data_IF_676129707446
#
_entry.id   IF_676129707446
#
_cell.length_a   1.000
_cell.length_b   1.000
_cell.length_c   1.000
_cell.angle_alpha   90.00
_cell.angle_beta   90.00
_cell.angle_gamma   90.00
#
_symmetry.space_group_name_H-M   'P 1'
#
loop_
_entity.id
_entity.type
_entity.pdbx_description
1 polymer ?
#
# COMPACT_ATOMS: atom_id res chain seq x y z
N UNK A 1 29.71 32.86 -5.86
CA UNK A 1 28.40 32.30 -5.60
C UNK A 1 28.07 30.75 -6.91
N UNK A 2 28.57 29.84 -6.32
CA UNK A 2 28.15 28.47 -6.89
C UNK A 2 27.00 27.92 -6.07
N UNK A 3 25.95 28.14 -6.38
CA UNK A 3 25.21 26.77 -5.75
C UNK A 3 25.63 25.73 -6.37
N UNK A 4 26.23 24.80 -4.92
CA UNK A 4 26.33 23.58 -5.66
C UNK A 4 24.86 22.24 -5.44
N UNK A 5 24.69 21.79 -6.27
CA UNK A 5 23.26 21.30 -6.77
C UNK A 5 23.37 20.07 -6.05
N UNK A 6 22.34 20.20 -5.12
CA UNK A 6 21.08 19.38 -4.43
C UNK A 6 22.05 18.08 -3.89
N UNK A 7 21.76 18.62 -2.54
CA UNK A 7 21.83 17.22 -1.46
C UNK A 7 20.43 16.56 -1.74
N UNK A 8 20.76 15.41 -2.85
CA UNK A 8 19.64 14.37 -3.20
C UNK A 8 19.49 13.87 -1.70
N UNK A 9 18.15 14.53 -1.73
CA UNK A 9 16.87 13.72 -0.26
C UNK A 9 16.68 12.19 -0.82
N UNK A 10 17.24 11.63 -0.28
CA UNK A 10 16.91 10.10 -0.64
C UNK A 10 14.97 9.67 -0.17
N UNK A 11 14.96 10.65 0.60
CA UNK A 11 13.58 10.45 0.59
C UNK A 11 12.56 11.03 -0.32
N UNK A 12 13.24 11.83 -1.11
CA UNK A 12 12.06 11.95 -2.18
C UNK A 12 12.02 10.80 -3.74
N UNK A 13 13.42 10.57 -4.38
CA UNK A 13 13.02 9.42 -4.50
C UNK A 13 12.62 7.68 -4.71
N UNK A 14 12.92 7.86 -3.18
CA UNK A 14 12.03 6.54 -2.74
C UNK A 14 10.51 6.36 -2.39
N UNK A 15 10.18 8.17 -2.44
CA UNK A 15 8.77 8.05 -1.91
C UNK A 15 8.23 8.30 -3.68
N UNK A 16 8.93 8.93 -4.22
CA UNK A 16 8.51 8.83 -5.81
C UNK A 16 8.79 7.42 -6.60
N UNK A 17 9.71 6.34 -6.26
CA UNK A 17 9.88 5.15 -6.57
C UNK A 17 8.49 3.90 -6.03
N UNK A 18 8.08 4.61 -4.63
CA UNK A 18 6.80 3.74 -4.21
C UNK A 18 5.57 4.12 -4.82
N UNK A 19 5.22 5.44 -4.80
CA UNK A 19 3.78 5.94 -5.51
C UNK A 19 4.39 5.63 -6.83
N UNK A 20 5.04 5.07 -7.74
CA UNK A 20 4.99 4.46 -9.14
C UNK A 20 4.80 3.25 -8.75
N UNK A 21 5.53 1.86 -8.05
CA UNK A 21 5.27 0.75 -8.03
C UNK A 21 3.79 0.00 -7.11
N UNK A 22 2.93 1.38 -6.61
CA UNK A 22 1.56 1.03 -6.56
C UNK A 22 0.52 1.86 -7.28
N UNK A 23 1.32 3.02 -8.32
CA UNK A 23 0.47 3.34 -9.60
C UNK A 23 0.31 2.19 -10.51
N UNK A 24 1.60 1.53 -10.74
CA UNK A 24 2.04 0.37 -11.40
C UNK A 24 0.70 -1.14 -11.48
N UNK A 25 1.12 -1.35 -9.82
CA UNK A 25 -0.14 -2.52 -9.31
C UNK A 25 -1.55 -1.72 -9.43
N UNK A 26 -1.94 -0.83 -9.42
CA UNK A 26 -3.19 -0.20 -9.63
C UNK A 26 -4.05 -0.39 -11.24
N UNK A 27 -2.54 0.24 -11.97
CA UNK A 27 -3.11 0.15 -13.32
C UNK A 27 -3.04 -1.53 -13.75
N UNK A 28 -2.04 -2.55 -13.15
CA UNK A 28 -2.10 -3.59 -13.74
C UNK A 28 -3.11 -4.33 -13.22
N UNK A 29 -3.63 -3.98 -11.74
CA UNK A 29 -5.26 -4.69 -11.36
C UNK A 29 -6.27 -3.90 -12.22
N UNK A 30 -6.39 -2.85 -12.93
CA UNK A 30 -7.34 -2.29 -13.51
C UNK A 30 -7.74 -3.15 -15.06
N UNK A 31 -6.00 -3.09 -15.89
CA UNK A 31 -6.23 -3.71 -17.23
C UNK A 31 -6.67 -5.30 -16.88
N UNK A 32 -6.18 -5.86 -15.87
CA UNK A 32 -6.48 -7.19 -15.73
C UNK A 32 -8.41 -7.39 -15.66
N UNK A 33 -8.83 -6.37 -15.61
CA UNK A 33 -10.42 -6.49 -15.80
C UNK A 33 -10.94 -6.49 -14.50
N UNK A 34 -10.27 -6.01 -13.46
CA UNK A 34 -11.32 -6.09 -11.99
C UNK A 34 -12.81 -5.75 -12.13
N UNK A 35 -13.62 -5.96 -12.12
CA UNK A 35 -14.76 -5.55 -11.46
C UNK A 35 -15.10 -5.43 -10.16
N UNK A 36 -15.79 -4.67 -9.66
CA UNK A 36 -16.26 -4.15 -7.91
C UNK A 36 -17.39 -5.66 -8.15
N UNK A 37 -17.25 -6.51 -7.25
CA UNK A 37 -18.31 -7.20 -7.44
C UNK A 37 -17.81 -8.22 -6.79
N UNK A 38 -18.57 -9.50 -6.07
CA UNK A 38 -18.06 -10.54 -5.30
C UNK A 38 -16.90 -10.96 -5.51
N UNK A 39 -15.83 -11.37 -5.17
CA UNK A 39 -14.76 -11.99 -5.10
C UNK A 39 -14.74 -12.83 -6.04
N UNK A 40 -14.44 -13.22 -7.32
CA UNK A 40 -14.17 -14.37 -8.25
C UNK A 40 -12.63 -14.68 -7.76
N UNK A 41 -12.47 -16.29 -7.87
CA UNK A 41 -11.00 -16.81 -8.64
C UNK A 41 -10.43 -16.21 -9.69
N UNK A 42 -9.04 -15.80 -10.10
CA UNK A 42 -9.01 -15.22 -10.95
C UNK A 42 -7.50 -14.25 -10.48
N UNK A 43 -6.88 -13.67 -11.76
CA UNK A 43 -5.39 -13.39 -11.85
C UNK A 43 -5.77 -11.31 -11.11
N UNK A 44 -6.55 -11.03 -11.56
CA UNK A 44 -7.41 -9.84 -11.02
C UNK A 44 -7.37 -9.50 -9.51
N UNK A 45 -8.23 -10.81 -8.90
CA UNK A 45 -8.30 -10.66 -7.28
C UNK A 45 -6.96 -10.91 -6.48
N UNK A 46 -5.82 -11.46 -7.55
CA UNK A 46 -4.59 -11.59 -6.63
C UNK A 46 -3.80 -10.50 -6.84
N UNK A 47 -4.10 -9.64 -8.08
CA UNK A 47 -3.02 -8.49 -8.47
C UNK A 47 -3.79 -7.26 -7.29
N UNK A 48 -5.18 -7.29 -6.84
CA UNK A 48 -5.74 -6.76 -5.73
C UNK A 48 -5.81 -7.44 -4.60
N UNK A 49 -5.12 -7.99 -4.42
CA UNK A 49 -4.59 -8.34 -2.98
C UNK A 49 -3.13 -8.48 -2.88
N UNK A 50 -2.54 -8.51 -4.16
CA UNK A 50 -0.84 -7.90 -3.73
C UNK A 50 -0.78 -6.58 -3.93
N UNK A 51 -1.79 -6.11 -4.60
CA UNK A 51 -1.93 -3.93 -4.19
C UNK A 51 -2.26 -3.70 -2.84
N UNK A 52 -3.29 -4.80 -1.89
CA UNK A 52 -3.77 -4.40 -0.65
C UNK A 52 -2.23 -4.41 0.40
N UNK A 53 -1.44 -5.98 0.07
CA UNK A 53 -0.27 -6.36 0.71
C UNK A 53 0.87 -5.35 0.63
N UNK A 54 0.72 -4.46 -0.67
CA UNK A 54 1.64 -3.11 -1.04
C UNK A 54 1.64 -2.13 0.30
N UNK A 55 -0.24 -1.89 0.09
CA UNK A 55 -0.06 -1.02 0.88
C UNK A 55 -0.02 -0.88 2.47
N UNK A 56 -0.67 -2.09 2.54
CA UNK A 56 -0.22 -2.73 4.29
C UNK A 56 1.46 -2.67 4.74
N UNK A 57 2.13 -3.07 3.56
CA UNK A 57 3.87 -2.86 3.78
C UNK A 57 4.17 -1.72 3.59
N UNK A 58 3.45 -0.51 3.01
CA UNK A 58 4.13 1.02 3.15
C UNK A 58 3.47 1.21 4.36
N UNK A 59 2.53 1.35 5.27
CA UNK A 59 1.67 1.38 5.91
C UNK A 59 2.77 1.33 7.21
N UNK A 60 3.31 -0.34 7.60
CA UNK A 60 3.90 -0.68 8.34
C UNK A 60 5.91 0.00 8.54
N UNK A 61 6.13 0.48 6.93
CA UNK A 61 7.38 0.92 6.01
C UNK A 61 7.35 2.53 7.01
N UNK A 62 5.95 2.85 6.85
CA UNK A 62 5.75 4.44 7.73
C UNK A 62 5.94 4.68 9.07
N UNK A 63 5.49 3.58 9.62
CA UNK A 63 6.12 3.07 11.18
C UNK A 63 7.27 3.46 11.90
N UNK A 64 8.14 2.59 10.65
CA UNK A 64 9.71 2.62 11.02
C UNK A 64 10.38 4.03 10.21
N UNK A 65 10.29 4.29 8.87
CA UNK A 65 10.81 5.02 8.44
C UNK A 65 10.38 6.34 7.81
N UNK A 66 9.05 7.36 8.78
CA UNK A 66 8.41 8.20 8.79
C UNK A 66 9.17 9.54 8.53
N UNK A 67 10.22 9.61 8.98
CA UNK A 67 11.55 10.33 9.23
C UNK A 67 12.10 10.64 7.63
N UNK A 68 12.22 9.49 6.67
CA UNK A 68 13.33 9.03 5.69
C UNK A 68 12.11 9.88 4.56
N UNK A 69 11.06 9.48 4.20
CA UNK A 69 10.68 9.65 3.03
C UNK A 69 9.42 10.73 2.76
N UNK A 70 8.80 11.59 1.86
CA UNK A 70 7.67 12.51 2.35
C UNK A 70 6.42 11.90 2.20
N UNK A 71 6.51 10.35 1.49
CA UNK A 71 5.17 9.72 1.31
C UNK A 71 4.66 9.44 2.39
N UNK A 72 5.99 8.23 2.92
CA UNK A 72 5.78 7.66 4.53
C UNK A 72 5.29 8.77 5.66
N UNK A 73 6.00 9.98 5.50
CA UNK A 73 5.36 11.24 6.44
C UNK A 73 3.99 11.73 6.04
N UNK A 74 3.68 11.74 4.87
CA UNK A 74 1.95 12.15 4.68
C UNK A 74 0.95 10.65 4.76
N UNK A 75 1.28 9.65 5.10
CA UNK A 75 0.68 8.82 5.43
C UNK A 75 0.39 8.37 6.91
N UNK A 76 1.86 8.84 7.71
CA UNK A 76 1.59 8.79 9.06
C UNK A 76 0.69 10.06 9.59
N UNK A 77 0.98 11.24 8.81
CA UNK A 77 0.23 12.32 9.08
C UNK A 77 -1.72 12.31 8.74
N UNK A 78 -1.91 11.17 8.20
CA UNK A 78 -3.15 10.72 7.39
C UNK A 78 -3.75 10.10 8.78
N UNK A 79 -2.76 9.35 9.60
CA UNK A 79 -3.27 8.46 10.34
C UNK A 79 -3.49 8.98 11.43
N UNK A 80 -2.63 10.34 11.71
CA UNK A 80 -2.31 10.62 13.19
C UNK A 80 -3.82 11.57 12.68
N UNK A 81 -4.21 12.70 12.19
CA UNK A 81 -5.10 13.91 11.59
C UNK A 81 -5.97 13.21 11.49
N UNK A 82 -6.74 12.40 10.33
CA UNK A 82 -7.83 11.61 9.86
C UNK A 82 -8.69 10.61 10.17
N UNK A 83 -7.31 9.76 11.17
CA UNK A 83 -8.05 8.47 12.08
C UNK A 83 -8.10 8.68 13.34
N UNK A 84 -9.82 8.20 14.01
CA UNK A 84 -9.70 8.17 15.68
C UNK A 84 -10.21 6.85 16.20
N UNK A 85 -8.72 6.22 16.97
CA UNK A 85 -8.14 7.17 17.93
C UNK A 85 -6.85 7.49 17.19
N UNK A 86 -6.29 8.86 17.43
CA UNK A 86 -4.95 9.57 17.34
C UNK A 86 -3.73 8.54 17.80
N UNK A 87 -3.17 8.35 16.94
CA UNK A 87 -1.83 7.54 17.20
C UNK A 87 -0.68 6.60 16.31
N UNK A 88 0.20 6.25 16.10
CA UNK A 88 1.39 5.67 15.49
C UNK A 88 1.14 4.33 15.90
N UNK A 89 0.28 3.57 16.21
CA UNK A 89 -0.05 2.53 16.60
C UNK A 89 -1.09 1.64 15.32
N UNK A 90 -1.92 3.25 15.16
CA UNK A 90 -2.73 2.68 13.87
C UNK A 90 -2.62 2.40 12.29
N UNK A 91 -1.08 2.66 12.17
CA UNK A 91 -0.69 2.46 10.93
C UNK A 91 -0.23 0.80 11.08
N UNK A 92 -0.30 0.20 12.46
CA UNK A 92 0.05 -1.10 12.57
C UNK A 92 -1.03 -1.93 12.12
N UNK A 93 -2.18 -1.38 12.91
CA UNK A 93 -3.81 -1.61 12.29
C UNK A 93 -4.38 -2.02 11.22
N UNK A 94 -3.74 -0.92 10.39
CA UNK A 94 -3.89 -0.80 9.01
C UNK A 94 -3.42 -1.69 7.99
N UNK A 95 -2.28 -1.94 8.68
CA UNK A 95 -0.99 -2.58 8.26
C UNK A 95 -1.71 -4.01 8.33
N UNK A 96 -1.77 -4.90 9.35
CA UNK A 96 -2.37 -5.93 9.92
C UNK A 96 -3.43 -5.93 8.66
N UNK A 97 -4.80 -5.57 8.71
CA UNK A 97 -5.70 -5.45 7.93
C UNK A 97 -5.75 -5.06 6.41
N UNK A 98 -4.55 -4.48 6.36
CA UNK A 98 -4.48 -4.74 4.28
C UNK A 98 -3.57 -5.70 3.79
N UNK A 99 -2.74 -6.20 4.73
CA UNK A 99 -2.05 -7.77 5.03
C UNK A 99 -2.89 -9.03 4.98
N UNK A 100 -4.10 -9.07 5.98
CA UNK A 100 -5.37 -9.78 6.21
C UNK A 100 -6.13 -9.70 5.17
N UNK A 101 -6.45 -8.62 4.81
CA UNK A 101 -7.53 -8.57 3.48
C UNK A 101 -6.85 -9.20 2.24
N UNK A 102 -5.83 -8.59 1.76
CA UNK A 102 -5.02 -8.65 1.20
C UNK A 102 -4.13 -10.42 0.27
N UNK A 103 -3.70 -11.03 2.18
CA UNK A 103 -3.76 -12.21 2.08
C UNK A 103 -5.00 -12.96 1.47
N UNK A 104 -6.06 -12.71 2.26
CA UNK A 104 -7.57 -13.47 1.88
C UNK A 104 -7.80 -13.56 0.43
N UNK A 105 -7.78 -11.86 -0.41
CA UNK A 105 -7.90 -11.63 -1.83
C UNK A 105 -6.91 -12.99 -2.44
N UNK A 106 -5.98 -12.51 -2.15
CA UNK A 106 -4.65 -13.63 -2.97
C UNK A 106 -4.74 -14.70 -2.78
N UNK A 107 -4.98 -15.52 -1.53
CA UNK A 107 -5.43 -16.80 -1.53
C UNK A 107 -6.97 -17.52 -2.18
N UNK A 108 -7.59 -16.21 -2.33
CA UNK A 108 -8.88 -16.68 -2.84
C UNK A 108 -8.57 -16.57 -4.38
N UNK A 109 -7.97 -15.49 -5.00
CA UNK A 109 -7.50 -15.20 -6.14
C UNK A 109 -7.03 -16.71 -6.73
N UNK A 110 -6.01 -17.17 -6.19
CA UNK A 110 -5.51 -18.06 -6.52
C UNK A 110 -5.99 -19.77 -6.28
N UNK A 111 -7.13 -19.58 -5.73
CA UNK A 111 -8.27 -20.50 -5.67
C UNK A 111 -8.30 -21.47 -4.46
N UNK A 112 -7.14 -21.15 -3.62
CA UNK A 112 -6.89 -21.92 -2.34
C UNK A 112 -7.60 -21.78 -1.59
N UNK A 113 -8.40 -20.53 -1.27
CA UNK A 113 -9.50 -20.33 -0.10
C UNK A 113 -11.01 -19.83 -1.36
N UNK A 114 -11.76 -20.89 -0.49
CA UNK A 114 -12.88 -20.91 -2.03
C UNK A 114 -13.90 -19.62 -0.48
N UNK A 115 -13.54 -18.04 -0.76
CA UNK A 115 -14.58 -17.61 0.25
C UNK A 115 -15.66 -17.23 -0.99
N UNK A 116 -16.35 -18.23 -1.40
CA UNK A 116 -17.53 -18.33 -1.85
C UNK A 116 -18.88 -18.09 -1.02
N UNK A 117 -19.36 -17.17 -1.12
CA UNK A 117 -21.53 -17.21 -0.56
C UNK A 117 -21.55 -18.52 -1.10
#
# INVERSE_FOLDING_TARGET
>A
MQPNPTENEPGIALGVSLIAILGLLLVSTLLAGFKPGPMRTGPSTVLLGLYLMSWGAMFLASYFYSHKTFFLRALIWVCEHWSSPKGRVMAFCYAALALGLGGVATLSGLGLINVAP
#
